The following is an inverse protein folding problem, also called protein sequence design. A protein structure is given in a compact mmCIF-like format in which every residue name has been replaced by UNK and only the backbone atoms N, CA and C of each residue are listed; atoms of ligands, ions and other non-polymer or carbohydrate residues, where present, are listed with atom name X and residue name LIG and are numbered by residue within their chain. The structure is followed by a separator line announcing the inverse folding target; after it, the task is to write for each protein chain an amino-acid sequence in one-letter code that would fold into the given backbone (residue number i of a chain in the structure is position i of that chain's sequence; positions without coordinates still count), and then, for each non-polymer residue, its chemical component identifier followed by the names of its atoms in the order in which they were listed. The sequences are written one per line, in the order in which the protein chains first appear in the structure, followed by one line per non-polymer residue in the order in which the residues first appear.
data_IF_399587012529
#
_entry.id   IF_399587012529
#
_cell.length_a   1.000
_cell.length_b   1.000
_cell.length_c   1.000
_cell.angle_alpha   90.00
_cell.angle_beta   90.00
_cell.angle_gamma   90.00
#
_symmetry.space_group_name_H-M   'P 1'
#
loop_
_entity.id
_entity.type
_entity.pdbx_description
1 polymer ?
#
# COMPACT_ATOMS: atom_id res chain seq x y z
N UNK A 1 -51.76 64.91 -35.27
CA UNK A 1 -51.69 63.93 -35.82
C UNK A 1 -51.68 63.29 -34.91
N UNK A 2 -52.57 62.17 -35.07
CA UNK A 2 -53.16 61.01 -34.42
C UNK A 2 -52.81 60.06 -32.91
N UNK A 3 -53.30 60.72 -32.45
CA UNK A 3 -54.04 60.15 -30.96
C UNK A 3 -54.28 58.45 -31.13
N UNK A 4 -53.67 57.40 -31.06
CA UNK A 4 -54.32 56.04 -30.38
C UNK A 4 -53.92 55.01 -29.46
N UNK A 5 -55.27 55.21 -28.51
CA UNK A 5 -54.95 55.18 -27.28
C UNK A 5 -55.12 53.08 -27.06
N UNK A 6 -54.48 52.40 -25.86
CA UNK A 6 -55.32 50.86 -25.41
C UNK A 6 -54.43 49.71 -26.08
N UNK A 7 -54.13 48.60 -25.53
CA UNK A 7 -54.76 48.27 -24.14
C UNK A 7 -53.76 47.51 -23.63
N UNK A 8 -53.88 46.65 -21.98
CA UNK A 8 -53.23 45.44 -21.40
C UNK A 8 -54.48 45.29 -21.21
N UNK A 9 -54.31 43.25 -21.67
CA UNK A 9 -54.38 42.27 -20.21
C UNK A 9 -53.64 41.30 -19.89
N UNK A 10 -52.45 40.86 -19.00
CA UNK A 10 -53.26 40.23 -17.88
C UNK A 10 -53.65 38.56 -18.40
N UNK A 11 -52.67 37.36 -18.26
CA UNK A 11 -53.32 36.01 -17.73
C UNK A 11 -52.09 35.36 -17.32
N UNK A 12 -52.31 35.15 -15.79
CA UNK A 12 -52.05 33.53 -15.37
C UNK A 12 -51.23 32.88 -15.80
N UNK A 13 -50.25 31.78 -15.01
CA UNK A 13 -50.25 31.01 -14.06
C UNK A 13 -49.45 29.87 -14.27
N UNK A 14 -48.68 29.06 -14.17
CA UNK A 14 -48.75 28.17 -13.03
C UNK A 14 -47.77 27.40 -12.37
N UNK A 15 -48.10 26.87 -10.59
CA UNK A 15 -47.51 26.52 -9.78
C UNK A 15 -46.86 25.72 -9.93
N UNK A 16 -45.19 25.63 -9.47
CA UNK A 16 -44.42 24.85 -9.49
C UNK A 16 -44.33 23.80 -8.49
N UNK A 17 -45.11 22.77 -7.95
CA UNK A 17 -45.18 21.94 -6.72
C UNK A 17 -43.96 21.27 -6.29
N UNK A 18 -44.15 21.64 -4.56
CA UNK A 18 -43.10 21.66 -4.14
C UNK A 18 -43.15 19.87 -4.22
N UNK A 19 -42.53 19.01 -4.20
CA UNK A 19 -42.21 17.58 -4.08
C UNK A 19 -41.16 17.63 -2.74
N UNK A 20 -41.56 17.63 -1.62
CA UNK A 20 -40.55 16.89 -0.44
C UNK A 20 -40.18 15.30 -0.97
N UNK A 21 -39.01 15.30 -1.66
CA UNK A 21 -38.76 13.66 -1.91
C UNK A 21 -37.88 13.03 -0.58
N UNK A 22 -38.70 13.03 0.00
CA UNK A 22 -38.35 11.68 1.36
C UNK A 22 -36.87 10.77 0.69
N UNK A 23 -35.74 11.57 1.13
CA UNK A 23 -34.59 10.96 1.04
C UNK A 23 -35.00 9.85 2.05
N UNK A 24 -35.53 8.87 1.76
CA UNK A 24 -34.95 7.36 2.16
C UNK A 24 -32.86 7.05 2.07
N UNK A 25 -32.54 7.47 2.89
CA UNK A 25 -31.23 6.97 3.20
C UNK A 25 -31.43 5.96 3.86
N UNK A 26 -31.32 5.02 2.61
CA UNK A 26 -31.39 3.69 3.47
C UNK A 26 -29.54 3.71 3.43
N UNK A 27 -29.62 3.65 5.04
CA UNK A 27 -28.10 3.53 5.68
C UNK A 27 -27.96 1.84 5.53
N UNK A 28 -27.46 1.29 4.00
CA UNK A 28 -26.72 -0.07 4.01
C UNK A 28 -25.77 -0.22 4.71
N UNK A 29 -26.23 -1.13 5.64
CA UNK A 29 -25.36 -0.99 6.55
C UNK A 29 -24.22 -1.76 6.53
N UNK A 30 -23.45 -0.48 7.05
CA UNK A 30 -21.51 -1.18 7.12
C UNK A 30 -21.63 -2.92 7.78
N UNK A 31 -21.93 -3.51 7.09
CA UNK A 31 -21.10 -4.84 6.48
C UNK A 31 -19.54 -4.56 7.13
N UNK A 32 -19.47 -4.63 8.30
CA UNK A 32 -17.70 -4.57 8.78
C UNK A 32 -17.12 -6.48 7.52
N UNK A 33 -17.31 -6.33 6.44
CA UNK A 33 -17.05 -7.51 5.75
C UNK A 33 -15.57 -7.72 6.35
N UNK A 34 -15.77 -8.42 6.98
CA UNK A 34 -14.07 -8.79 7.37
C UNK A 34 -13.39 -8.88 6.11
N UNK A 35 -12.53 -8.44 6.69
CA UNK A 35 -11.04 -7.85 5.44
C UNK A 35 -10.58 -9.76 5.50
N UNK A 36 -10.30 -9.92 3.83
CA UNK A 36 -10.39 -10.83 3.44
C UNK A 36 -8.86 -10.62 2.79
N UNK A 37 -7.96 -11.82 2.17
CA UNK A 37 -6.31 -11.64 1.72
C UNK A 37 -6.52 -11.02 0.78
N UNK A 38 -7.86 -11.03 -0.41
CA UNK A 38 -8.53 -10.72 -1.68
C UNK A 38 -8.32 -9.35 -1.25
N UNK A 39 -9.35 -8.75 -0.85
CA UNK A 39 -9.22 -7.29 -0.35
C UNK A 39 -8.22 -6.51 -0.14
N UNK A 40 -7.65 -6.94 0.97
CA UNK A 40 -5.82 -6.53 1.42
C UNK A 40 -5.15 -6.49 0.50
N UNK A 41 -5.29 -7.47 -0.16
CA UNK A 41 -4.14 -7.25 -1.84
C UNK A 41 -4.23 -6.20 -1.95
N UNK A 42 -5.37 -6.14 -3.32
CA UNK A 42 -6.37 -5.24 -3.68
C UNK A 42 -5.93 -3.91 -3.52
N UNK A 43 -6.51 -3.26 -1.82
CA UNK A 43 -6.56 -2.31 -1.58
C UNK A 43 -4.54 -1.70 -0.94
N UNK A 44 -4.13 -2.45 -1.61
CA UNK A 44 -2.24 -2.11 -1.43
C UNK A 44 -1.37 -3.07 -0.91
N UNK A 45 -2.10 -4.11 0.13
CA UNK A 45 -1.14 -5.29 0.51
C UNK A 45 0.31 -6.00 -1.01
N UNK A 46 -0.21 -6.06 -1.96
CA UNK A 46 0.23 -6.47 -3.03
C UNK A 46 1.17 -5.58 -3.40
N UNK A 47 1.10 -4.06 -3.04
CA UNK A 47 2.16 -3.42 -3.68
C UNK A 47 3.41 -3.07 -2.93
N UNK A 48 2.80 -3.23 -1.12
CA UNK A 48 3.99 -3.65 -0.08
C UNK A 48 4.58 -5.17 -0.27
N UNK A 49 4.11 -6.24 -0.56
CA UNK A 49 4.71 -6.99 -0.88
C UNK A 49 5.72 -6.87 -1.33
N UNK A 50 5.41 -6.66 -2.90
CA UNK A 50 6.35 -6.29 -4.20
C UNK A 50 7.46 -5.15 -4.18
N UNK A 51 7.28 -4.54 -3.50
CA UNK A 51 8.11 -3.60 -2.58
C UNK A 51 9.22 -3.75 -1.80
N UNK A 52 9.00 -4.83 -0.72
CA UNK A 52 9.29 -5.47 0.38
C UNK A 52 10.84 -6.51 -0.98
N UNK A 53 9.78 -7.40 -1.96
CA UNK A 53 10.11 -8.51 -2.71
C UNK A 53 12.11 -7.90 -3.49
N UNK A 54 11.52 -6.47 -4.06
CA UNK A 54 12.14 -5.50 -5.20
C UNK A 54 13.36 -5.55 -3.51
N UNK A 55 13.23 -5.25 -2.57
CA UNK A 55 14.15 -4.79 -2.01
C UNK A 55 14.53 -5.76 -1.04
N UNK A 56 14.95 -6.75 -1.15
CA UNK A 56 15.26 -8.02 -0.79
C UNK A 56 16.38 -8.35 -1.81
N UNK A 57 15.72 -8.43 -3.27
CA UNK A 57 16.98 -8.00 -4.24
C UNK A 57 18.06 -7.09 -4.08
N UNK A 58 17.49 -5.81 -4.06
CA UNK A 58 18.06 -4.79 -3.98
C UNK A 58 19.42 -4.97 -2.89
N UNK A 59 19.14 -5.24 -1.33
CA UNK A 59 20.22 -5.61 -0.67
C UNK A 59 21.09 -7.11 -0.86
N UNK A 60 20.72 -8.22 -1.86
CA UNK A 60 21.46 -9.26 -2.22
C UNK A 60 22.55 -8.51 -2.97
N UNK A 61 22.04 -7.64 -3.98
CA UNK A 61 23.28 -6.89 -5.09
C UNK A 61 23.93 -5.92 -4.61
N UNK A 62 23.80 -5.29 -3.45
CA UNK A 62 24.67 -4.40 -3.10
C UNK A 62 25.33 -4.99 -1.71
N UNK A 63 25.01 -6.51 -1.62
CA UNK A 63 26.34 -7.35 -0.74
C UNK A 63 27.06 -7.64 -1.62
N UNK A 64 27.07 -7.78 -3.08
CA UNK A 64 28.33 -7.99 -3.82
C UNK A 64 29.52 -7.16 -3.20
N UNK A 65 30.49 -7.78 -3.11
CA UNK A 65 31.82 -7.42 -3.34
C UNK A 65 32.60 -6.56 -4.39
N UNK A 66 31.43 -6.62 -5.70
CA UNK A 66 32.12 -5.89 -6.63
C UNK A 66 32.57 -4.25 -6.53
N UNK A 67 33.26 -3.61 -6.36
CA UNK A 67 33.20 -1.97 -6.14
C UNK A 67 31.86 -1.61 -5.04
N UNK A 68 32.63 -0.19 -5.12
CA UNK A 68 31.81 0.90 -4.52
C UNK A 68 30.58 1.08 -4.93
N UNK A 69 29.75 0.32 -5.31
CA UNK A 69 28.02 1.14 -5.69
C UNK A 69 28.21 2.57 -4.89
N UNK A 70 28.23 3.52 -5.49
CA UNK A 70 28.24 5.41 -4.85
C UNK A 70 26.37 5.22 -4.77
N UNK A 71 25.73 4.13 -5.06
CA UNK A 71 24.20 4.02 -4.96
C UNK A 71 23.92 3.48 -3.30
N UNK A 72 24.49 2.74 -3.33
CA UNK A 72 24.03 1.80 -2.32
C UNK A 72 23.51 2.10 -1.03
N UNK A 73 24.23 3.81 -0.77
CA UNK A 73 23.58 3.99 1.07
C UNK A 73 22.09 4.69 0.95
N UNK A 74 22.26 5.19 -0.98
CA UNK A 74 20.60 5.70 -1.60
C UNK A 74 19.55 4.67 -1.29
N UNK A 75 20.00 3.45 -1.72
CA UNK A 75 19.13 2.48 -1.90
C UNK A 75 18.85 1.55 -0.33
N UNK A 76 19.84 1.72 0.48
CA UNK A 76 19.52 0.89 1.69
C UNK A 76 18.63 1.79 2.81
N UNK A 77 18.90 3.29 2.26
CA UNK A 77 17.89 4.13 2.79
C UNK A 77 16.65 4.14 2.07
N UNK A 78 16.37 3.63 1.19
CA UNK A 78 15.07 3.36 0.32
C UNK A 78 14.20 2.44 1.14
N UNK A 79 15.34 1.10 1.07
CA UNK A 79 14.46 -0.07 1.18
C UNK A 79 14.10 0.06 3.09
N UNK A 80 14.38 0.70 4.27
CA UNK A 80 14.13 1.53 5.20
C UNK A 80 12.78 1.97 5.46
N UNK A 81 12.82 2.63 4.00
CA UNK A 81 11.70 3.56 3.68
C UNK A 81 10.08 2.83 3.53
N UNK A 82 10.47 1.65 2.80
CA UNK A 82 9.81 0.74 2.17
C UNK A 82 9.33 -0.02 3.41
N UNK A 83 9.92 -0.43 3.98
CA UNK A 83 9.84 -1.63 5.22
C UNK A 83 8.79 -0.63 6.43
N UNK A 84 9.23 0.31 6.70
CA UNK A 84 8.50 2.14 7.86
C UNK A 84 7.14 1.73 6.83
N UNK A 85 6.72 2.39 5.81
CA UNK A 85 5.49 2.30 4.97
C UNK A 85 4.71 0.63 4.73
N UNK A 86 5.43 -0.10 4.78
CA UNK A 86 4.53 -1.34 4.88
C UNK A 86 4.14 -2.04 6.19
N UNK A 87 4.99 -1.77 7.28
CA UNK A 87 4.67 -1.77 8.22
C UNK A 87 3.32 -1.45 8.77
N UNK A 88 3.42 0.34 8.38
CA UNK A 88 2.06 0.96 8.61
C UNK A 88 1.44 0.79 8.04
N UNK A 89 1.24 0.20 7.03
CA UNK A 89 0.01 -0.25 6.26
C UNK A 89 -0.97 -1.36 6.85
N UNK A 90 -1.82 -1.80 6.85
CA UNK A 90 -2.91 -2.75 7.49
C UNK A 90 -2.69 -4.46 7.78
N UNK A 91 -3.20 -4.65 8.72
CA UNK A 91 -2.69 -6.19 8.81
C UNK A 91 -3.17 -7.10 8.14
N UNK A 92 -2.26 -7.96 7.85
CA UNK A 92 -2.45 -8.92 7.20
C UNK A 92 -3.84 -9.74 7.96
N UNK A 93 -4.41 -10.04 6.99
CA UNK A 93 -5.74 -11.36 7.92
C UNK A 93 -5.94 -12.44 8.37
N UNK A 94 -4.89 -13.11 7.81
CA UNK A 94 -4.38 -14.25 8.38
C UNK A 94 -2.96 -14.34 9.48
N UNK A 95 -3.68 -14.86 10.67
CA UNK A 95 -2.86 -14.31 11.98
C UNK A 95 -1.06 -14.59 11.64
N UNK A 96 -0.76 -16.23 10.83
CA UNK A 96 0.24 -16.87 10.80
C UNK A 96 1.04 -16.58 9.96
N UNK A 97 0.45 -15.85 8.46
CA UNK A 97 0.39 -14.90 7.47
C UNK A 97 1.38 -13.72 8.25
N UNK A 98 0.11 -13.24 8.77
CA UNK A 98 0.82 -11.46 9.48
C UNK A 98 1.74 -11.48 10.31
N UNK A 99 2.12 -13.14 11.44
CA UNK A 99 3.35 -13.02 12.14
C UNK A 99 4.72 -13.34 11.00
N UNK A 100 4.73 -14.38 10.06
CA UNK A 100 5.60 -14.21 9.08
C UNK A 100 5.97 -12.83 8.48
N UNK A 101 5.00 -11.66 7.90
CA UNK A 101 5.30 -10.84 7.70
C UNK A 101 6.20 -9.85 8.12
N UNK A 102 5.59 -9.87 9.75
CA UNK A 102 6.46 -9.24 10.82
C UNK A 102 7.87 -9.49 10.66
N UNK A 103 7.60 -10.64 10.97
CA UNK A 103 9.36 -11.31 11.09
C UNK A 103 10.00 -10.80 9.82
N UNK A 104 9.47 -11.26 8.50
CA UNK A 104 10.29 -10.81 6.80
C UNK A 104 10.51 -9.31 7.13
N UNK A 105 9.68 -7.97 7.97
CA UNK A 105 9.86 -6.67 7.62
C UNK A 105 11.15 -6.16 9.09
N UNK A 106 11.58 -7.35 10.21
CA UNK A 106 11.98 -6.84 10.56
C UNK A 106 13.66 -7.70 10.18
N UNK A 107 13.64 -8.49 9.39
CA UNK A 107 14.83 -9.51 8.85
C UNK A 107 15.12 -7.68 7.58
N UNK A 108 14.67 -7.63 6.98
CA UNK A 108 14.85 -6.65 5.81
C UNK A 108 15.07 -5.55 6.94
N UNK A 109 14.32 -4.59 7.70
CA UNK A 109 14.93 -3.72 8.20
C UNK A 109 16.30 -3.53 9.07
N UNK A 110 16.21 -5.19 9.80
CA UNK A 110 17.87 -4.90 10.09
C UNK A 110 19.13 -5.08 9.10
N UNK A 111 18.71 -5.76 7.93
CA UNK A 111 19.59 -6.01 7.04
C UNK A 111 20.11 -4.43 6.46
N UNK A 112 19.03 -4.13 5.91
CA UNK A 112 19.01 -2.51 5.24
C UNK A 112 19.47 -1.33 6.70
N UNK A 113 19.30 -1.93 7.38
CA UNK A 113 20.01 -0.97 8.95
C UNK A 113 21.44 -1.12 8.83
N UNK A 114 21.95 -2.35 8.91
CA UNK A 114 23.32 -2.93 8.79
C UNK A 114 24.07 -2.05 7.52
N UNK A 115 22.86 -2.47 6.57
CA UNK A 115 23.48 -1.94 5.09
C UNK A 115 24.15 -0.08 5.32
N UNK A 116 23.26 0.65 5.88
CA UNK A 116 23.30 1.85 5.72
C UNK A 116 24.54 2.62 6.15
N UNK A 117 24.43 1.92 8.05
CA UNK A 117 25.60 2.15 8.41
C UNK A 117 26.62 1.81 7.79
N UNK A 118 27.10 0.27 7.34
CA UNK A 118 28.61 -0.12 6.86
C UNK A 118 28.96 1.01 5.59
N UNK A 119 27.83 1.05 4.91
CA UNK A 119 28.28 1.75 3.63
C UNK A 119 28.87 3.36 4.09
N UNK A 120 28.20 3.92 4.97
CA UNK A 120 28.42 5.19 5.86
C UNK A 120 30.28 5.00 6.49
N UNK A 121 30.56 4.12 6.97
CA UNK A 121 31.69 3.40 7.10
C UNK A 121 32.77 3.34 6.38
N UNK A 122 32.39 3.53 4.94
CA UNK A 122 33.20 3.15 3.97
C UNK A 122 33.76 1.72 4.02
N UNK A 123 32.75 0.83 4.43
CA UNK A 123 32.67 -1.01 4.62
C UNK A 123 31.67 -1.43 3.48
N UNK A 124 32.10 -2.61 3.14
CA UNK A 124 31.14 -3.39 2.50
C UNK A 124 29.60 -3.50 3.00
N UNK A 125 28.58 -3.19 2.01
CA UNK A 125 27.22 -2.71 2.54
C UNK A 125 26.75 -3.88 3.64
N UNK A 126 26.87 -5.22 3.16
CA UNK A 126 26.19 -5.83 4.13
C UNK A 126 26.82 -7.48 3.83
N UNK A 127 26.54 -8.31 4.54
CA UNK A 127 26.82 -9.88 4.09
C UNK A 127 26.21 -10.48 3.58
N UNK A 128 26.60 -11.28 2.40
CA UNK A 128 25.34 -12.02 1.60
C UNK A 128 24.96 -13.18 2.21
N UNK A 129 25.17 -13.62 3.56
CA UNK A 129 24.87 -14.47 4.17
C UNK A 129 23.47 -14.05 4.90
N UNK A 130 23.63 -12.65 5.59
CA UNK A 130 22.77 -12.09 6.46
C UNK A 130 21.07 -12.14 5.55
N UNK A 131 21.88 -11.72 3.88
CA UNK A 131 20.75 -11.18 3.13
C UNK A 131 19.75 -12.66 2.76
N UNK A 132 20.89 -13.87 2.44
CA UNK A 132 19.81 -15.19 2.17
C UNK A 132 19.22 -15.63 3.53
N UNK A 133 19.46 -15.16 4.59
CA UNK A 133 18.16 -15.64 5.55
C UNK A 133 17.11 -14.74 5.81
N UNK A 134 17.18 -13.76 4.81
CA UNK A 134 16.01 -12.44 4.67
C UNK A 134 15.57 -12.87 3.78
N UNK A 135 15.85 -13.38 2.84
CA UNK A 135 15.58 -13.88 1.33
C UNK A 135 14.94 -15.28 1.68
N UNK A 136 15.36 -16.03 2.72
CA UNK A 136 14.42 -17.19 2.87
C UNK A 136 13.33 -17.08 3.34
N UNK A 137 13.34 -16.23 4.43
CA UNK A 137 12.44 -15.69 5.32
C UNK A 137 10.74 -15.11 4.72
N UNK A 138 11.40 -14.26 3.61
CA UNK A 138 10.42 -13.62 3.11
C UNK A 138 9.71 -14.38 1.56
N UNK A 139 10.35 -15.72 1.00
CA UNK A 139 10.25 -16.51 0.68
C UNK A 139 9.11 -17.28 1.24
N UNK A 140 9.27 -17.98 2.84
CA UNK A 140 8.09 -18.58 3.14
C UNK A 140 7.24 -17.58 3.11
N UNK A 141 7.37 -16.69 3.48
CA UNK A 141 5.81 -15.74 3.76
C UNK A 141 5.67 -15.51 2.54
N UNK A 142 6.18 -15.27 1.21
CA UNK A 142 5.37 -15.36 0.24
C UNK A 142 4.78 -16.80 -0.01
N UNK A 143 4.94 -18.28 -0.70
CA UNK A 143 4.69 -19.25 -0.25
C UNK A 143 3.61 -19.32 0.57
N UNK A 144 3.41 -18.65 1.77
CA UNK A 144 2.02 -18.93 2.40
C UNK A 144 0.87 -17.84 1.80
N UNK A 145 1.67 -17.20 1.21
CA UNK A 145 0.32 -16.31 0.40
C UNK A 145 -0.43 -16.77 -0.88
N UNK A 146 0.50 -17.07 -1.45
CA UNK A 146 -0.09 -18.04 -2.72
C UNK A 146 -0.78 -19.35 -1.99
N UNK A 147 -0.93 -20.07 -1.09
CA UNK A 147 -1.25 -21.04 -0.57
C UNK A 147 -2.45 -20.31 0.24
N UNK A 148 -2.68 -19.33 0.74
CA UNK A 148 -4.22 -18.66 1.08
C UNK A 148 -4.60 -18.12 0.05
N UNK A 149 -4.59 -17.93 -1.35
CA UNK A 149 -4.61 -17.27 -2.07
C UNK A 149 -5.72 -18.69 -3.22
N UNK A 150 -5.33 -19.85 -3.18
CA UNK A 150 -5.47 -20.86 -3.32
C UNK A 150 -6.29 -21.41 -2.93
N UNK A 151 -6.31 -20.99 -2.06
CA UNK A 151 -8.30 -21.55 -1.17
C UNK A 151 -9.05 -20.47 -1.12
N UNK A 152 -9.19 -19.43 -1.32
CA UNK A 152 -10.08 -18.38 -1.68
C UNK A 152 -10.71 -18.49 -2.79
#
# INVERSE_FOLDING_TARGET
MNLSIRARPAVRGVLVSAGTVLLLTTLSGCSDDKETLASWSDKGGQKHMTAIAKDVKTLIQVSDPIGSDPTAASQCSQVLDDVKAARDYGELPDKIAQDSWKESLDGVGKAASQCLRNVKAGKPATSLVEVMDVQSSFHSFAQRIELLRSQS
#
